data_IF_101798626263
#
_entry.id   IF_101798626263
#
_cell.length_a   1.000
_cell.length_b   1.000
_cell.length_c   1.000
_cell.angle_alpha   90.00
_cell.angle_beta   90.00
_cell.angle_gamma   90.00
#
_symmetry.space_group_name_H-M   'P 1'
#
loop_
_entity.id
_entity.type
_entity.pdbx_description
1 polymer ?
#
# COMPACT_ATOMS: atom_id res chain seq x y z
N UNK A 1 14.20 18.44 -4.17
CA UNK A 1 15.20 18.14 -4.73
C UNK A 1 14.53 17.02 -6.06
N UNK A 2 15.18 17.89 -6.83
CA UNK A 2 14.20 16.82 -8.19
C UNK A 2 14.28 15.80 -8.52
N UNK A 3 13.20 14.94 -8.95
CA UNK A 3 13.29 13.61 -8.91
C UNK A 3 13.86 13.11 -10.21
N UNK A 4 15.24 13.11 -9.83
CA UNK A 4 16.32 12.80 -10.69
C UNK A 4 16.50 11.16 -11.01
N UNK A 5 16.11 10.93 -12.06
CA UNK A 5 16.20 9.15 -12.59
C UNK A 5 15.06 8.50 -11.96
N UNK A 6 13.80 8.42 -11.76
CA UNK A 6 13.10 7.07 -11.55
C UNK A 6 13.94 6.18 -12.15
N UNK A 7 14.66 5.10 -12.31
CA UNK A 7 15.17 3.37 -12.36
C UNK A 7 13.59 3.56 -13.41
N UNK A 8 13.88 2.97 -14.66
CA UNK A 8 13.13 2.41 -15.27
C UNK A 8 12.63 0.86 -14.62
N UNK A 9 13.37 0.20 -14.41
CA UNK A 9 13.22 -0.74 -13.27
C UNK A 9 12.28 -0.80 -11.89
N UNK A 10 11.73 0.37 -11.60
CA UNK A 10 11.56 0.69 -10.19
C UNK A 10 10.19 1.16 -10.12
N UNK A 11 9.33 0.70 -9.19
CA UNK A 11 7.92 1.23 -9.34
C UNK A 11 7.51 1.51 -7.52
N UNK A 12 7.24 3.12 -7.62
CA UNK A 12 6.98 3.14 -5.86
C UNK A 12 5.77 3.43 -5.59
N UNK A 13 5.38 2.90 -4.36
CA UNK A 13 4.09 3.09 -3.74
C UNK A 13 4.47 4.20 -2.83
N UNK A 14 3.64 5.08 -2.62
CA UNK A 14 3.73 6.23 -1.67
C UNK A 14 2.19 6.50 -1.04
N UNK A 15 2.35 6.79 -0.05
CA UNK A 15 1.59 6.50 0.98
C UNK A 15 1.69 8.07 1.60
N UNK A 16 0.82 9.14 1.66
CA UNK A 16 0.66 10.56 2.45
C UNK A 16 -0.48 10.95 3.10
N UNK A 17 -0.27 11.50 3.92
CA UNK A 17 -1.18 11.72 5.06
C UNK A 17 -0.91 12.66 6.00
N UNK A 18 -1.62 13.85 6.63
CA UNK A 18 -1.04 15.26 7.17
C UNK A 18 -2.26 15.23 8.74
N UNK A 19 -2.70 14.48 8.83
CA UNK A 19 -3.71 14.77 9.85
C UNK A 19 -3.85 13.82 10.65
N UNK A 20 -4.85 13.58 11.78
CA UNK A 20 -4.96 11.95 12.69
C UNK A 20 -5.70 11.46 12.16
N UNK A 21 -5.65 10.11 12.15
CA UNK A 21 -4.19 9.59 13.16
C UNK A 21 -3.03 9.82 12.73
N UNK A 22 -2.04 9.45 13.30
CA UNK A 22 -0.87 10.10 12.92
C UNK A 22 0.05 9.01 12.60
N UNK A 23 -0.48 7.66 12.94
CA UNK A 23 0.62 6.25 12.54
C UNK A 23 -0.11 5.75 11.93
N UNK A 24 -0.29 5.88 10.07
CA UNK A 24 -0.34 4.84 9.31
C UNK A 24 0.65 4.35 8.68
N UNK A 25 0.63 3.23 8.69
CA UNK A 25 1.31 2.26 7.75
C UNK A 25 1.11 1.93 6.42
N UNK A 26 2.11 1.35 5.40
CA UNK A 26 1.60 1.51 3.89
C UNK A 26 2.36 -0.39 3.89
N UNK A 27 1.73 -1.37 3.59
CA UNK A 27 1.67 -3.03 3.95
C UNK A 27 1.27 -3.81 2.67
N UNK A 28 2.13 -4.24 2.17
CA UNK A 28 2.03 -5.71 1.11
C UNK A 28 1.66 -6.99 1.67
N UNK A 29 0.31 -7.07 1.47
CA UNK A 29 0.47 -8.67 1.61
C UNK A 29 0.26 -9.64 0.84
N UNK A 30 1.22 -10.61 0.28
CA UNK A 30 1.25 -11.58 -0.32
C UNK A 30 0.64 -12.80 -0.73
N UNK A 31 0.69 -13.56 -1.28
CA UNK A 31 -0.19 -14.57 -1.80
C UNK A 31 -0.35 -15.71 -0.56
N UNK A 32 0.35 -16.15 -0.15
CA UNK A 32 0.79 -16.79 1.35
C UNK A 32 0.07 -16.10 2.42
N UNK A 33 -0.45 -15.05 2.60
CA UNK A 33 -0.95 -14.08 3.62
C UNK A 33 0.08 -13.50 4.01
N UNK A 34 1.25 -13.32 4.26
CA UNK A 34 2.33 -12.49 4.95
C UNK A 34 2.22 -10.97 4.58
N UNK A 35 2.07 -10.75 5.55
CA UNK A 35 1.84 -9.19 5.34
C UNK A 35 3.47 -8.57 6.12
N UNK A 36 4.01 -7.36 4.96
CA UNK A 36 5.22 -7.05 4.59
C UNK A 36 5.00 -5.22 5.45
N UNK A 37 5.38 -4.53 6.26
CA UNK A 37 5.43 -3.32 6.30
C UNK A 37 6.86 -3.17 6.50
N UNK A 38 7.27 -1.56 6.85
CA UNK A 38 8.02 -0.19 7.64
C UNK A 38 8.61 -1.15 9.02
N UNK A 39 7.35 -1.34 9.22
CA UNK A 39 7.70 -2.22 10.94
C UNK A 39 8.09 -3.35 10.79
N UNK A 40 7.60 -4.63 10.68
CA UNK A 40 7.88 -5.67 10.13
C UNK A 40 8.92 -6.13 9.05
N UNK A 41 10.01 -5.12 8.79
CA UNK A 41 10.80 -5.26 7.57
C UNK A 41 12.18 -6.81 8.25
N UNK A 42 12.31 -6.47 9.38
CA UNK A 42 12.94 -7.79 10.31
C UNK A 42 12.26 -9.18 10.09
N UNK A 43 11.18 -9.15 9.98
CA UNK A 43 10.48 -10.47 10.03
C UNK A 43 9.30 -11.06 9.09
N UNK A 44 9.40 -10.57 7.87
CA UNK A 44 9.10 -10.81 6.89
C UNK A 44 10.50 -11.31 6.20
N UNK A 45 10.42 -13.04 5.74
CA UNK A 45 11.52 -12.82 4.69
C UNK A 45 11.60 -11.83 3.81
N UNK A 46 12.78 -10.72 3.27
CA UNK A 46 13.37 -10.02 2.63
C UNK A 46 12.99 -10.21 1.56
N UNK A 47 11.55 -9.71 0.91
CA UNK A 47 11.07 -10.26 -0.84
C UNK A 47 12.18 -9.76 -1.01
N UNK A 48 12.95 -10.25 -1.73
CA UNK A 48 14.34 -10.27 -3.22
C UNK A 48 12.86 -9.21 -4.01
N UNK A 49 13.40 -7.76 -3.93
CA UNK A 49 13.11 -6.78 -4.71
C UNK A 49 11.61 -5.84 -4.70
N UNK A 50 11.66 -6.07 -3.07
CA UNK A 50 10.67 -4.63 -2.39
C UNK A 50 11.53 -4.05 -1.21
N UNK A 51 11.35 -2.81 -1.04
CA UNK A 51 12.51 -2.42 -0.19
C UNK A 51 11.27 -1.19 0.63
N UNK A 52 11.42 -0.69 2.11
CA UNK A 52 10.64 0.29 2.28
C UNK A 52 11.84 1.12 2.54
N UNK A 53 11.19 2.58 1.69
CA UNK A 53 12.35 3.17 1.49
C UNK A 53 12.61 4.21 2.64
N UNK A 54 11.11 4.50 3.85
CA UNK A 54 10.92 5.06 4.44
C UNK A 54 11.56 4.88 6.00
N UNK A 55 12.57 5.77 6.17
CA UNK A 55 13.47 5.49 7.87
C UNK A 55 12.51 5.70 8.92
N UNK A 56 11.73 6.24 8.73
CA UNK A 56 10.64 6.82 9.96
C UNK A 56 9.64 5.66 10.17
N UNK A 57 9.53 5.47 11.22
CA UNK A 57 8.53 4.29 11.54
C UNK A 57 7.07 4.84 12.27
N UNK A 58 7.05 5.94 12.21
CA UNK A 58 6.06 6.34 13.23
C UNK A 58 5.66 8.01 13.05
N UNK A 59 4.23 8.57 13.13
CA UNK A 59 4.06 9.73 12.64
C UNK A 59 3.47 9.82 11.32
N UNK A 60 3.20 10.94 10.73
CA UNK A 60 2.94 11.36 9.65
C UNK A 60 3.89 11.13 8.42
N UNK A 61 3.15 10.88 7.06
CA UNK A 61 3.74 10.30 6.22
C UNK A 61 4.71 11.28 5.71
N UNK A 62 5.43 10.81 4.04
CA UNK A 62 4.86 9.64 3.40
C UNK A 62 5.69 8.53 3.84
N UNK A 63 5.02 7.24 3.58
CA UNK A 63 5.53 5.87 3.84
C UNK A 63 6.04 5.73 2.05
N UNK A 64 6.90 4.89 2.22
CA UNK A 64 7.79 4.56 0.44
C UNK A 64 7.58 3.20 0.33
N UNK A 65 7.11 2.24 -0.54
CA UNK A 65 7.73 0.82 -0.77
C UNK A 65 8.07 0.98 -2.14
N UNK A 66 9.09 0.85 -2.65
CA UNK A 66 9.98 0.30 -3.88
C UNK A 66 9.81 -1.33 -4.17
N UNK A 67 9.66 -1.38 -5.39
CA UNK A 67 9.03 -2.57 -6.18
C UNK A 67 10.33 -2.94 -7.53
N UNK A 68 11.24 -3.49 -7.61
CA UNK A 68 11.48 -3.71 -8.57
C UNK A 68 10.95 -4.49 -9.55
N UNK A 69 10.40 -4.22 -10.90
CA UNK A 69 9.94 -4.62 -11.73
C UNK A 69 10.03 -5.74 -12.67
N UNK A 70 11.58 -6.62 -12.47
CA UNK A 70 11.97 -7.76 -12.29
C UNK A 70 11.24 -8.94 -11.66
N UNK A 71 10.61 -8.48 -10.20
CA UNK A 71 9.69 -9.49 -9.83
C UNK A 71 8.49 -10.09 -10.49
N UNK A 72 7.91 -10.83 -9.86
CA UNK A 72 6.30 -11.32 -10.64
C UNK A 72 6.10 -11.93 -9.42
N UNK A 73 4.82 -11.69 -9.27
CA UNK A 73 3.96 -11.66 -7.97
C UNK A 73 2.57 -11.06 -7.64
N UNK A 74 1.49 -11.49 -6.88
CA UNK A 74 0.50 -11.12 -6.70
C UNK A 74 0.01 -10.81 -4.79
N UNK A 75 -0.08 -9.09 -5.21
CA UNK A 75 0.07 -8.74 -3.92
C UNK A 75 -1.47 -7.78 -3.48
N UNK A 76 -1.82 -7.49 -2.53
CA UNK A 76 -2.65 -7.25 -1.79
C UNK A 76 -2.02 -5.86 -0.94
N UNK A 77 -2.22 -4.63 -1.50
CA UNK A 77 -2.27 -2.83 -0.98
C UNK A 77 -3.03 -2.72 0.09
N UNK A 78 -2.74 -2.73 1.49
CA UNK A 78 -2.94 -2.15 2.54
C UNK A 78 -2.68 -1.00 2.80
N UNK A 79 -3.14 -0.04 3.68
CA UNK A 79 -2.88 0.92 4.61
C UNK A 79 -3.54 0.79 5.82
N UNK A 80 -2.57 0.83 6.80
CA UNK A 80 -3.18 0.09 8.50
C UNK A 80 -3.02 1.35 9.44
N UNK A 81 -4.10 2.00 9.74
CA UNK A 81 -3.82 2.72 11.33
C UNK A 81 -3.36 1.50 12.12
N UNK A 82 -2.06 2.26 12.50
CA UNK A 82 -1.67 1.70 14.51
C UNK A 82 -1.96 2.19 15.54
N UNK A 83 -2.89 3.59 15.70
CA UNK A 83 -3.03 3.99 16.43
C UNK A 83 -4.79 3.62 16.98
N UNK A 84 -4.74 3.15 18.46
CA UNK A 84 -5.99 2.57 18.71
C UNK A 84 -6.91 3.70 18.39
N UNK A 85 -8.42 3.19 18.24
CA UNK A 85 -9.45 3.58 18.27
C UNK A 85 -9.51 5.06 17.63
N UNK A 86 -8.68 5.20 16.67
CA UNK A 86 -8.93 6.14 15.17
C UNK A 86 -9.48 5.78 14.21
N UNK A 87 -10.03 6.39 13.27
CA UNK A 87 -10.77 5.45 12.25
C UNK A 87 -9.95 6.69 11.07
N UNK A 88 -9.33 5.48 9.76
CA UNK A 88 -8.39 5.63 8.99
C UNK A 88 -8.74 6.86 8.44
N UNK A 89 -10.15 7.27 7.75
CA UNK A 89 -10.31 7.68 7.12
C UNK A 89 -10.49 9.69 7.75
N UNK A 90 -9.91 9.91 8.64
CA UNK A 90 -9.86 11.36 9.77
C UNK A 90 -8.95 11.96 8.84
N UNK A 91 -7.56 11.46 8.12
CA UNK A 91 -6.83 12.17 7.62
C UNK A 91 -6.99 12.06 6.31
N UNK A 92 -7.72 11.43 5.50
CA UNK A 92 -7.94 11.44 4.35
C UNK A 92 -6.41 11.35 3.89
N UNK A 93 -5.86 9.82 3.83
CA UNK A 93 -4.87 9.24 3.58
C UNK A 93 -4.77 9.52 1.98
N UNK A 94 -3.47 9.45 0.86
CA UNK A 94 -3.62 9.28 -0.20
C UNK A 94 -2.71 7.99 -0.76
N UNK A 95 -2.94 7.57 -1.53
CA UNK A 95 -1.88 6.18 -2.13
C UNK A 95 -1.96 6.75 -3.65
N UNK A 96 -0.39 6.67 -4.13
CA UNK A 96 0.01 6.87 -5.09
C UNK A 96 1.26 5.90 -5.51
N UNK A 97 0.81 5.08 -6.71
CA UNK A 97 1.52 4.40 -7.36
C UNK A 97 2.49 5.27 -8.88
N UNK A 98 4.09 4.81 -8.60
CA UNK A 98 4.72 5.98 -9.41
C UNK A 98 5.64 5.02 -10.06
N UNK A 99 5.73 5.24 -11.35
CA UNK A 99 6.53 4.94 -12.73
C UNK A 99 7.61 5.33 -12.64
N UNK A 100 8.52 5.03 -14.09
CA UNK A 100 9.22 6.21 -14.13
C UNK A 100 8.99 7.05 -15.18
N UNK A 101 7.53 6.97 -15.68
CA UNK A 101 7.05 7.70 -16.48
C UNK A 101 6.15 8.87 -16.33
N UNK A 102 6.08 8.88 -14.72
CA UNK A 102 5.12 9.12 -13.88
C UNK A 102 4.36 8.88 -12.81
N UNK A 103 2.97 9.58 -12.33
CA UNK A 103 2.46 9.19 -11.54
C UNK A 103 1.20 8.46 -12.28
N UNK A 104 1.20 7.04 -11.97
CA UNK A 104 0.51 5.95 -12.66
C UNK A 104 -1.20 6.16 -12.27
N UNK A 105 -1.32 5.63 -11.06
CA UNK A 105 -2.05 5.76 -10.36
C UNK A 105 -2.85 6.34 -9.50
N UNK A 106 -3.48 6.71 -8.60
CA UNK A 106 -3.97 7.60 -7.30
C UNK A 106 -5.16 7.32 -6.76
N UNK A 107 -5.24 6.85 -5.83
CA UNK A 107 -6.20 6.63 -4.19
C UNK A 107 -6.62 7.36 -3.73
N UNK A 108 -7.46 7.75 -3.30
CA UNK A 108 -8.12 8.38 -2.52
C UNK A 108 -8.99 7.78 -1.57
N UNK A 109 -9.17 7.41 -0.15
CA UNK A 109 -10.58 7.03 0.79
C UNK A 109 -10.97 8.20 0.22
N UNK A 110 -12.55 7.90 -0.29
CA UNK A 110 -13.43 9.73 -0.54
C UNK A 110 -14.40 9.37 0.42
N UNK A 111 -15.09 10.15 0.83
CA UNK A 111 -16.32 10.41 2.43
C UNK A 111 -17.23 9.29 2.12
N UNK A 112 -17.56 9.12 0.67
CA UNK A 112 -18.61 8.18 0.59
C UNK A 112 -18.16 6.56 0.62
N UNK A 113 -16.97 6.25 0.30
CA UNK A 113 -16.57 5.16 0.33
C UNK A 113 -16.30 5.02 1.85
N UNK A 114 -16.05 6.05 2.68
CA UNK A 114 -15.85 6.27 4.27
C UNK A 114 -17.64 6.11 4.65
N UNK A 115 -18.35 6.45 4.40
CA UNK A 115 -19.43 6.52 4.77
C UNK A 115 -20.48 4.86 4.80
N UNK A 116 -20.04 4.19 3.40
CA UNK A 116 -20.51 2.65 3.45
C UNK A 116 -19.78 1.40 3.84
N UNK A 117 -18.36 2.42 4.18
CA UNK A 117 -17.38 1.44 5.29
C UNK A 117 -18.17 1.78 6.73
N UNK A 118 -18.64 3.12 7.27
CA UNK A 118 -18.74 2.81 8.18
C UNK A 118 -20.38 2.70 8.46
N UNK A 119 -21.40 2.47 7.70
CA UNK A 119 -22.62 1.64 7.92
C UNK A 119 -22.31 0.33 8.10
N UNK A 120 -21.23 -0.65 7.27
CA UNK A 120 -21.22 -1.45 7.48
C UNK A 120 -20.17 -2.22 8.81
N UNK A 121 -19.63 -1.37 9.65
CA UNK A 121 -18.54 -1.11 10.60
C UNK A 121 -19.21 -0.73 12.34
N UNK A 122 -20.89 0.14 11.86
CA UNK A 122 -21.51 -0.13 12.76
C UNK A 122 -21.68 -0.93 13.92
N UNK A 123 -21.27 -2.41 13.31
CA UNK A 123 -21.52 -3.81 13.82
C UNK A 123 -19.97 -4.47 14.41
N UNK A 124 -18.87 -3.41 14.09
CA UNK A 124 -17.59 -3.61 14.00
C UNK A 124 -16.79 -2.56 14.58
N UNK A 125 -16.56 -2.22 16.29
CA UNK A 125 -15.80 -0.83 16.65
C UNK A 125 -14.66 -0.18 15.89
N UNK A 126 -14.02 -1.18 15.11
CA UNK A 126 -12.74 -0.90 14.91
C UNK A 126 -12.18 -1.42 12.97
N UNK A 127 -12.52 -0.10 12.42
CA UNK A 127 -11.89 -0.12 10.72
C UNK A 127 -10.78 0.68 10.89
N UNK A 128 -9.75 -0.33 11.68
CA UNK A 128 -8.27 0.02 11.62
C UNK A 128 -7.28 -0.13 10.16
N UNK A 129 -8.42 -0.69 9.48
CA UNK A 129 -7.82 -1.16 7.77
C UNK A 129 -7.96 -0.41 6.50
N UNK A 130 -7.37 0.19 5.50
CA UNK A 130 -7.87 0.18 4.37
C UNK A 130 -7.42 -0.88 3.40
N UNK A 131 -8.10 -1.96 2.46
CA UNK A 131 -7.88 -2.06 1.34
C UNK A 131 -7.71 -1.67 0.27
N UNK A 132 -6.91 -1.14 -0.17
CA UNK A 132 -6.55 0.31 -1.60
C UNK A 132 -7.24 -0.55 -2.51
N UNK A 133 -6.12 -1.68 -3.52
CA UNK A 133 -6.43 -2.75 -4.13
C UNK A 133 -5.22 -3.71 -4.41
N UNK A 134 -5.56 -4.63 -5.11
CA UNK A 134 -4.89 -6.29 -5.56
C UNK A 134 -4.11 -5.20 -6.93
N UNK A 135 -3.00 -5.38 -6.36
CA UNK A 135 -1.72 -5.65 -7.50
C UNK A 135 -1.36 -7.11 -8.22
N UNK A 136 -1.24 -6.91 -9.06
CA UNK A 136 -0.08 -7.82 -10.03
C UNK A 136 0.91 -7.45 -10.75
N UNK A 137 2.22 -7.77 -10.51
CA UNK A 137 3.54 -7.59 -11.55
C UNK A 137 4.17 -9.01 -11.81
N UNK A 138 4.14 -8.61 -12.74
CA UNK A 138 4.86 -9.76 -13.84
C UNK A 138 6.18 -9.45 -14.75
N UNK A 139 7.11 -9.80 -14.69
CA UNK A 139 8.75 -9.80 -15.07
C UNK A 139 8.61 -9.19 -16.34
N UNK A 140 8.91 -8.14 -16.57
CA UNK A 140 9.22 -7.33 -18.17
C UNK A 140 10.54 -6.78 -17.78
N UNK A 141 11.33 -7.55 -18.88
CA UNK A 141 12.49 -7.41 -19.26
C UNK A 141 12.27 -5.94 -20.02
N UNK A 142 11.66 -5.27 -20.53
CA UNK A 142 10.84 -4.39 -21.39
C UNK A 142 10.81 -3.02 -20.63
N UNK A 143 10.75 -3.19 -19.03
CA UNK A 143 9.82 -2.01 -17.77
C UNK A 143 8.89 -1.63 -18.11
N UNK A 144 7.82 -2.38 -19.17
CA UNK A 144 6.40 -1.25 -19.14
C UNK A 144 5.60 -1.34 -18.79
N UNK A 145 4.99 -0.52 -18.87
CA UNK A 145 3.51 0.17 -17.93
C UNK A 145 2.50 -1.03 -17.67
N UNK A 146 2.70 -2.28 -18.80
CA UNK A 146 1.75 -3.30 -18.94
C UNK A 146 2.37 -4.55 -18.09
N UNK A 147 3.71 -4.34 -17.37
CA UNK A 147 4.07 -4.82 -16.30
C UNK A 147 3.43 -5.05 -15.31
N UNK A 148 2.49 -3.97 -14.69
CA UNK A 148 2.09 -3.59 -13.64
C UNK A 148 0.28 -3.95 -13.58
N UNK A 149 -0.17 -4.85 -13.52
CA UNK A 149 -2.18 -5.05 -13.76
C UNK A 149 -2.33 -4.15 -12.02
N UNK A 150 -3.17 -3.35 -12.06
CA UNK A 150 -4.05 -2.79 -10.84
C UNK A 150 -5.46 -3.28 -10.57
N UNK A 151 -6.10 -4.11 -10.34
CA UNK A 151 -7.38 -4.66 -9.94
C UNK A 151 -7.80 -4.28 -8.70
N UNK A 152 -9.64 -3.94 -8.83
CA UNK A 152 -10.17 -4.02 -7.73
C UNK A 152 -9.88 -4.70 -6.44
N UNK A 153 -10.18 -4.28 -5.36
CA UNK A 153 -10.26 -4.88 -3.65
C UNK A 153 -10.70 -6.61 -4.39
N UNK A 154 -9.98 -7.70 -3.59
CA UNK A 154 -9.97 -9.08 -3.81
C UNK A 154 -10.40 -9.65 -5.25
N UNK A 155 -9.79 -8.94 -6.10
CA UNK A 155 -10.01 -9.48 -7.93
C UNK A 155 -8.90 -10.63 -7.92
N UNK A 156 -7.86 -10.59 -7.21
CA UNK A 156 -6.58 -11.78 -7.62
C UNK A 156 -5.82 -12.65 -6.73
N UNK A 157 -6.69 -12.11 -5.48
CA UNK A 157 -6.55 -12.77 -4.45
C UNK A 157 -7.66 -13.15 -3.58
N UNK A 158 -8.13 -14.64 -3.44
CA UNK A 158 -8.74 -14.69 -2.50
C UNK A 158 -8.88 -15.07 -0.78
N UNK A 159 -7.92 -15.13 -0.65
CA UNK A 159 -7.40 -15.11 1.32
C UNK A 159 -7.77 -13.82 1.35
N UNK A 160 -8.74 -14.01 2.76
CA UNK A 160 -8.61 -12.73 3.94
C UNK A 160 -7.50 -12.66 4.73
N UNK A 161 -7.16 -11.71 5.39
CA UNK A 161 -5.74 -11.51 5.58
C UNK A 161 -5.75 -11.63 7.08
N UNK A 162 -5.12 -12.12 7.81
CA UNK A 162 -4.53 -12.17 9.26
C UNK A 162 -3.65 -11.44 9.87
N UNK A 163 -4.40 -10.58 10.20
CA UNK A 163 -3.63 -9.56 11.12
C UNK A 163 -3.07 -9.96 12.43
N UNK A 164 -1.71 -10.51 12.64
CA UNK A 164 -1.18 -10.34 13.82
C UNK A 164 -0.64 -9.72 14.60
#
# INVERSE_FOLDING_TARGET
AAISDLDAKQVFITLSWASSPKDLDLCLCNQDGIISSTKNESRAPSLKNIRYETAVHEGFGPKVISLTQSMSGKFKLYVMNREDDKKIFACNPLVTIIMFNGIWKTFKLDAQSCLDRVAKAEKDEKLCCWHVCDLRIESDSRFSDQSILCEDVNKLLDHEVKFE
#
